data_IF_207825083633
#
_entry.id   IF_207825083633
#
_cell.length_a   1.000
_cell.length_b   1.000
_cell.length_c   1.000
_cell.angle_alpha   90.00
_cell.angle_beta   90.00
_cell.angle_gamma   90.00
#
_symmetry.space_group_name_H-M   'P 1'
#
loop_
_entity.id
_entity.type
_entity.pdbx_description
1 polymer ?
#
# COMPACT_ATOMS: atom_id res chain seq x y z
N UNK A 1 9.68 -18.72 19.13
CA UNK A 1 11.05 -18.84 20.31
C UNK A 1 12.03 -18.44 21.20
N UNK A 2 12.08 -17.31 20.78
CA UNK A 2 12.96 -16.18 22.03
C UNK A 2 11.87 -16.02 23.11
N UNK A 3 10.50 -16.00 23.12
CA UNK A 3 9.05 -15.60 23.82
C UNK A 3 9.34 -16.44 25.12
N UNK A 4 9.63 -18.16 24.27
CA UNK A 4 9.34 -19.47 25.32
C UNK A 4 10.71 -19.72 25.71
N UNK A 5 11.72 -19.29 25.68
CA UNK A 5 13.17 -19.56 26.37
C UNK A 5 13.60 -20.68 25.51
N UNK A 6 13.07 -20.45 23.83
CA UNK A 6 13.79 -21.31 23.29
C UNK A 6 14.01 -20.50 21.95
N UNK A 7 15.58 -19.89 21.72
CA UNK A 7 16.59 -19.29 20.90
C UNK A 7 16.38 -20.15 19.45
N UNK A 8 16.07 -19.48 18.75
CA UNK A 8 16.53 -20.34 17.62
C UNK A 8 18.15 -20.44 17.16
N UNK A 9 18.82 -21.46 16.97
CA UNK A 9 20.06 -21.64 16.69
C UNK A 9 20.54 -20.66 15.82
N UNK A 10 21.99 -20.26 15.38
CA UNK A 10 22.13 -19.53 14.12
C UNK A 10 23.23 -20.28 13.63
N UNK A 11 22.77 -20.33 12.46
CA UNK A 11 23.89 -21.44 11.58
C UNK A 11 23.29 -20.91 9.91
N UNK A 12 25.16 -20.04 9.01
CA UNK A 12 24.77 -19.47 7.80
C UNK A 12 25.48 -19.96 6.67
N UNK A 13 26.22 -21.28 6.82
CA UNK A 13 27.01 -21.83 5.72
C UNK A 13 26.29 -23.71 5.69
N UNK A 14 25.52 -23.14 4.78
CA UNK A 14 24.64 -24.80 3.75
C UNK A 14 25.22 -25.50 2.78
N UNK A 15 26.67 -24.75 2.62
CA UNK A 15 27.12 -25.48 1.37
C UNK A 15 27.63 -27.22 1.20
N UNK A 16 27.74 -27.41 2.53
CA UNK A 16 28.08 -29.09 2.95
C UNK A 16 27.22 -29.75 4.34
N UNK A 17 27.17 -30.30 4.38
CA UNK A 17 26.48 -31.43 5.36
C UNK A 17 27.51 -31.30 6.41
N UNK A 18 27.72 -30.43 7.89
CA UNK A 18 28.13 -30.66 8.87
C UNK A 18 27.84 -30.83 10.46
N UNK A 19 28.38 -30.91 11.44
CA UNK A 19 27.49 -31.51 12.45
C UNK A 19 27.08 -30.39 13.46
N UNK A 20 27.35 -29.23 13.20
CA UNK A 20 27.01 -27.59 13.32
C UNK A 20 25.41 -27.49 12.55
N UNK A 21 25.78 -28.05 10.92
CA UNK A 21 24.34 -27.86 10.41
C UNK A 21 23.16 -28.39 10.93
N UNK A 22 23.70 -30.18 11.64
CA UNK A 22 23.01 -31.21 12.17
C UNK A 22 22.17 -30.99 13.68
N UNK A 23 23.05 -29.93 14.36
CA UNK A 23 22.83 -29.55 15.62
C UNK A 23 21.79 -28.29 15.42
N UNK A 24 22.12 -27.61 14.29
CA UNK A 24 21.07 -26.28 14.23
C UNK A 24 19.73 -27.31 13.71
N UNK A 25 19.54 -28.00 13.10
CA UNK A 25 18.35 -28.35 12.78
C UNK A 25 17.41 -29.03 13.77
N UNK A 26 18.20 -29.87 14.56
CA UNK A 26 17.58 -30.77 15.80
C UNK A 26 16.98 -29.39 16.99
N UNK A 27 18.08 -28.49 16.67
CA UNK A 27 17.48 -27.08 17.78
C UNK A 27 16.11 -26.60 17.13
N UNK A 28 16.08 -26.45 15.94
CA UNK A 28 14.97 -26.18 14.97
C UNK A 28 13.77 -26.55 15.05
N UNK A 29 13.75 -27.70 14.89
CA UNK A 29 13.20 -28.96 15.53
C UNK A 29 12.25 -28.65 16.97
N UNK A 30 13.59 -28.35 17.65
CA UNK A 30 12.93 -28.58 19.34
C UNK A 30 12.11 -27.32 19.14
N UNK A 31 12.82 -26.06 19.10
CA UNK A 31 11.57 -24.85 18.64
C UNK A 31 10.53 -25.02 18.16
N UNK A 32 10.45 -25.33 17.23
CA UNK A 32 9.50 -25.64 16.37
C UNK A 32 8.19 -26.13 16.95
N UNK A 33 8.26 -27.54 17.92
CA UNK A 33 7.77 -28.24 18.49
C UNK A 33 7.11 -27.74 19.90
N UNK A 34 8.32 -26.77 20.61
CA UNK A 34 7.59 -25.67 21.65
C UNK A 34 6.90 -24.71 20.89
N UNK A 35 7.21 -24.23 19.85
CA UNK A 35 6.26 -22.73 19.29
C UNK A 35 4.63 -23.99 19.29
N UNK A 36 4.34 -24.39 18.43
CA UNK A 36 3.18 -25.62 18.25
C UNK A 36 2.57 -25.97 19.75
N UNK A 37 3.37 -26.33 20.34
CA UNK A 37 2.26 -26.68 21.59
C UNK A 37 1.66 -25.57 22.24
N UNK A 38 2.67 -24.33 22.33
CA UNK A 38 1.98 -22.92 22.68
C UNK A 38 0.84 -22.39 21.88
N UNK A 39 1.09 -22.30 20.26
CA UNK A 39 0.32 -22.43 19.60
C UNK A 39 -1.32 -23.10 19.82
N UNK A 40 -1.53 -24.02 19.82
CA UNK A 40 -2.23 -25.15 19.86
C UNK A 40 -3.32 -24.63 21.33
N UNK A 41 -2.24 -24.19 22.83
CA UNK A 41 -3.04 -23.87 23.67
C UNK A 41 -3.34 -22.97 23.78
N UNK A 42 -2.90 -21.43 22.80
CA UNK A 42 -3.68 -20.02 22.45
C UNK A 42 -5.03 -20.12 21.61
N UNK A 43 -4.73 -21.20 20.63
CA UNK A 43 -5.96 -21.75 19.58
C UNK A 43 -7.15 -21.88 20.60
N UNK A 44 -7.50 -22.89 21.38
CA UNK A 44 -7.73 -23.86 22.73
C UNK A 44 -9.41 -22.89 22.62
N UNK A 45 -9.26 -21.31 22.41
CA UNK A 45 -10.69 -20.44 22.54
C UNK A 45 -11.51 -20.24 20.74
N UNK A 46 -10.86 -21.02 19.97
CA UNK A 46 -10.72 -20.79 18.54
C UNK A 46 -12.14 -22.01 18.20
N UNK A 47 -12.75 -22.08 16.97
CA UNK A 47 -13.41 -23.36 16.72
C UNK A 47 -12.93 -23.69 16.08
N UNK A 48 -12.51 -25.14 15.88
CA UNK A 48 -11.23 -25.73 14.63
C UNK A 48 -12.00 -25.72 13.59
N UNK A 49 -13.36 -25.61 12.85
CA UNK A 49 -14.16 -24.91 11.73
C UNK A 49 -12.97 -23.67 11.31
N UNK A 50 -12.77 -22.84 12.19
CA UNK A 50 -12.28 -21.20 11.61
C UNK A 50 -10.65 -21.99 11.23
N UNK A 51 -10.33 -22.72 11.87
CA UNK A 51 -8.61 -23.14 12.01
C UNK A 51 -8.27 -23.82 10.65
N UNK A 52 -9.15 -24.53 10.49
CA UNK A 52 -9.92 -25.70 9.12
C UNK A 52 -9.69 -24.23 8.00
N UNK A 53 -10.61 -23.59 8.09
CA UNK A 53 -10.67 -22.85 7.36
C UNK A 53 -9.88 -21.72 6.97
N UNK A 54 -8.57 -21.38 7.96
CA UNK A 54 -7.89 -20.74 7.36
C UNK A 54 -6.32 -21.81 6.76
N UNK A 55 -6.55 -22.81 7.09
CA UNK A 55 -5.39 -24.11 6.47
C UNK A 55 -5.75 -24.20 4.60
N UNK A 56 -7.35 -24.29 4.97
CA UNK A 56 -7.41 -24.28 3.36
C UNK A 56 -7.49 -22.87 2.59
N UNK A 57 -7.85 -21.97 3.23
CA UNK A 57 -7.61 -20.72 2.53
C UNK A 57 -5.78 -20.51 2.33
N UNK A 58 -5.05 -20.95 3.17
CA UNK A 58 -3.63 -20.87 3.09
C UNK A 58 -2.96 -21.83 1.74
N UNK A 59 -3.45 -22.54 1.50
CA UNK A 59 -3.28 -23.96 0.31
C UNK A 59 -3.55 -22.84 -0.88
N UNK A 60 -5.12 -22.50 -0.76
CA UNK A 60 -5.39 -21.43 -2.28
C UNK A 60 -4.68 -20.33 -2.23
N UNK A 61 -4.06 -19.49 -1.13
CA UNK A 61 -3.25 -18.73 -1.09
C UNK A 61 -1.73 -19.34 -2.15
N UNK A 62 -1.16 -20.14 -1.79
CA UNK A 62 0.28 -20.50 -1.82
C UNK A 62 -0.26 -20.67 -3.35
N UNK A 63 -1.16 -21.35 -4.18
CA UNK A 63 -1.37 -22.05 -5.30
C UNK A 63 -1.37 -20.98 -6.23
N UNK A 64 -2.01 -19.53 -5.87
CA UNK A 64 -2.09 -18.44 -6.25
C UNK A 64 -0.94 -18.16 -6.68
N UNK A 65 0.32 -18.04 -5.25
CA UNK A 65 1.75 -17.49 -5.70
C UNK A 65 2.23 -17.93 -6.25
N UNK A 66 2.57 -19.53 -6.19
CA UNK A 66 2.91 -20.52 -7.42
C UNK A 66 2.67 -20.28 -9.27
N UNK A 67 1.11 -19.67 -8.97
CA UNK A 67 1.09 -19.71 -10.53
C UNK A 67 1.33 -18.77 -10.79
N UNK A 68 1.64 -17.01 -10.06
CA UNK A 68 1.98 -15.98 -10.22
C UNK A 68 1.12 -15.21 -11.01
N UNK A 69 0.88 -14.02 -11.70
CA UNK A 69 0.74 -12.84 -12.72
C UNK A 69 1.21 -12.19 -13.42
N UNK A 70 0.72 -12.78 -14.86
CA UNK A 70 1.91 -12.18 -16.38
C UNK A 70 1.71 -10.94 -16.17
N UNK A 71 2.86 -10.20 -16.36
CA UNK A 71 3.04 -9.14 -16.51
C UNK A 71 3.67 -8.51 -18.14
N UNK A 72 2.65 -7.98 -18.89
CA UNK A 72 3.26 -7.23 -20.31
C UNK A 72 4.48 -6.17 -19.55
N UNK A 73 6.02 -6.51 -19.47
CA UNK A 73 6.54 -6.03 -19.03
C UNK A 73 7.60 -4.72 -20.53
N UNK A 74 7.00 -5.19 -21.63
CA UNK A 74 7.04 -4.07 -22.43
C UNK A 74 5.84 -2.72 -22.46
N UNK A 75 4.74 -3.17 -22.23
CA UNK A 75 3.77 -2.22 -21.47
C UNK A 75 4.16 -0.81 -20.09
N UNK A 76 4.94 -2.47 -19.02
CA UNK A 76 5.50 -1.79 -18.10
C UNK A 76 6.25 -0.95 -17.85
N UNK A 77 7.27 -1.18 -18.88
CA UNK A 77 8.39 -0.11 -19.25
C UNK A 77 8.54 0.90 -20.08
N UNK A 78 7.37 0.97 -20.89
CA UNK A 78 6.83 1.98 -21.43
C UNK A 78 6.08 3.01 -20.47
N UNK A 79 5.37 2.57 -19.90
CA UNK A 79 4.79 3.11 -18.75
C UNK A 79 5.68 4.05 -18.05
N UNK A 80 6.17 3.13 -17.47
CA UNK A 80 7.70 3.64 -16.14
C UNK A 80 8.45 5.17 -17.19
N UNK A 81 8.84 4.75 -18.59
CA UNK A 81 9.30 5.80 -19.05
C UNK A 81 8.41 7.03 -19.15
N UNK A 82 7.36 7.02 -19.68
CA UNK A 82 6.19 8.45 -19.57
C UNK A 82 6.30 8.70 -17.95
N UNK A 83 6.25 7.96 -17.26
CA UNK A 83 6.11 8.45 -15.39
C UNK A 83 7.04 9.01 -15.55
N UNK A 84 8.26 8.54 -15.60
CA UNK A 84 9.68 9.51 -15.43
C UNK A 84 9.77 10.79 -16.28
N UNK A 85 9.42 10.90 -17.91
CA UNK A 85 9.40 12.44 -18.47
C UNK A 85 8.70 13.06 -17.75
N UNK A 86 7.41 12.86 -17.42
CA UNK A 86 6.53 13.56 -16.81
C UNK A 86 6.61 14.30 -15.30
N UNK A 87 7.71 13.05 -14.38
CA UNK A 87 8.26 13.68 -13.50
C UNK A 87 9.44 14.63 -13.72
N UNK A 88 9.97 14.42 -14.85
CA UNK A 88 11.72 15.29 -14.78
C UNK A 88 11.11 16.56 -15.81
N UNK A 89 9.86 16.85 -16.15
CA UNK A 89 8.82 18.02 -16.62
C UNK A 89 8.74 19.02 -15.78
N UNK A 90 7.84 18.86 -15.11
CA UNK A 90 7.50 19.18 -13.93
C UNK A 90 8.71 19.31 -12.63
N UNK A 91 9.72 18.86 -12.51
CA UNK A 91 10.60 19.11 -11.77
C UNK A 91 11.70 20.70 -12.13
N UNK A 92 11.72 20.52 -13.80
CA UNK A 92 12.34 21.70 -14.39
C UNK A 92 11.29 22.35 -14.15
N UNK A 93 10.09 22.89 -14.58
CA UNK A 93 8.92 23.86 -14.36
C UNK A 93 8.91 24.30 -12.91
N UNK A 94 9.25 23.13 -11.81
CA UNK A 94 9.16 23.70 -10.50
C UNK A 94 10.67 24.38 -9.88
N UNK A 95 11.51 24.08 -10.61
CA UNK A 95 12.74 24.65 -10.11
C UNK A 95 12.92 26.29 -11.00
N UNK A 96 12.62 26.46 -12.26
CA UNK A 96 12.02 27.66 -12.44
C UNK A 96 11.33 28.63 -11.81
N UNK A 97 10.35 27.63 -11.29
CA UNK A 97 9.49 28.64 -10.10
C UNK A 97 10.13 28.89 -8.70
N UNK A 98 11.20 27.90 -8.30
CA UNK A 98 11.81 28.17 -7.18
C UNK A 98 13.13 28.02 -7.13
N UNK A 99 13.71 29.24 -7.48
CA UNK A 99 15.26 29.05 -7.91
C UNK A 99 15.95 29.03 -6.69
N UNK A 100 17.45 28.21 -7.02
CA UNK A 100 18.36 27.73 -6.13
C UNK A 100 18.32 28.94 -4.37
N UNK A 101 18.59 28.01 -3.58
CA UNK A 101 18.86 29.09 -2.52
C UNK A 101 20.35 29.30 -2.11
N UNK A 102 20.91 30.29 -2.40
CA UNK A 102 22.55 30.23 -2.09
C UNK A 102 22.80 30.91 -0.55
N UNK A 103 23.53 29.87 0.29
CA UNK A 103 23.81 30.53 1.76
C UNK A 103 25.61 30.53 1.72
N UNK A 104 25.61 32.14 1.64
CA UNK A 104 27.43 32.20 1.91
C UNK A 104 27.52 31.82 3.43
N UNK A 105 28.74 31.14 2.76
CA UNK A 105 29.21 30.59 3.89
C UNK A 105 30.82 31.53 4.80
N UNK A 106 30.98 30.84 5.99
CA UNK A 106 32.38 31.45 6.50
C UNK A 106 32.91 30.28 7.94
N UNK A 107 33.88 29.80 7.76
CA UNK A 107 34.62 29.24 8.81
C UNK A 107 34.36 29.68 10.18
N UNK A 108 33.70 29.17 11.23
CA UNK A 108 33.87 29.47 12.60
C UNK A 108 35.25 29.88 13.04
N UNK A 109 35.77 28.77 12.90
CA UNK A 109 37.61 29.11 13.27
C UNK A 109 38.13 30.52 12.71
N UNK A 110 38.32 30.67 11.17
CA UNK A 110 39.02 31.58 10.83
C UNK A 110 38.47 32.81 9.83
N UNK A 111 37.33 32.68 10.64
CA UNK A 111 36.12 33.87 10.10
C UNK A 111 36.56 33.93 8.17
N UNK A 112 36.83 33.18 7.71
CA UNK A 112 37.65 33.03 6.03
C UNK A 112 35.95 32.94 5.51
N UNK A 113 35.77 33.13 4.21
CA UNK A 113 34.78 32.90 3.15
C UNK A 113 35.09 32.05 2.48
N UNK A 114 34.11 30.59 2.72
CA UNK A 114 33.89 29.15 2.44
C UNK A 114 32.97 29.49 1.14
N UNK A 115 32.96 28.29 0.38
CA UNK A 115 32.46 27.65 -1.18
C UNK A 115 30.64 28.44 0.03
N UNK A 116 30.30 28.85 -1.36
CA UNK A 116 28.23 28.92 -1.02
C UNK A 116 27.83 27.89 -1.06
N UNK A 117 26.54 27.15 -0.42
CA UNK A 117 26.28 26.40 -0.37
C UNK A 117 24.66 26.80 -1.26
N UNK A 118 24.76 25.85 -2.05
CA UNK A 118 23.73 26.15 -3.21
C UNK A 118 22.76 25.10 -3.28
N UNK A 119 21.87 24.97 -2.76
CA UNK A 119 20.45 24.38 -2.90
C UNK A 119 19.31 24.31 -3.91
N UNK A 120 19.69 23.37 -4.78
CA UNK A 120 18.60 22.94 -5.62
C UNK A 120 17.52 22.49 -5.05
N UNK A 121 16.20 23.12 -5.53
CA UNK A 121 14.76 22.63 -5.39
C UNK A 121 14.87 20.94 -5.48
N UNK A 122 14.48 20.09 -4.36
CA UNK A 122 14.14 18.90 -5.09
C UNK A 122 12.45 18.71 -4.08
N UNK A 123 11.41 18.14 -5.61
CA UNK A 123 10.56 18.16 -5.48
C UNK A 123 10.11 16.79 -4.39
N UNK A 124 11.03 15.61 -4.27
CA UNK A 124 10.96 14.71 -3.81
C UNK A 124 11.31 14.91 -2.29
N UNK A 125 11.71 16.42 -1.84
CA UNK A 125 11.99 16.33 -0.68
C UNK A 125 10.68 17.49 0.35
N UNK A 126 10.03 16.24 0.69
CA UNK A 126 8.78 17.09 1.62
C UNK A 126 8.77 18.22 2.44
N UNK A 127 10.40 18.37 3.11
CA UNK A 127 10.54 19.75 3.51
C UNK A 127 10.96 20.40 2.98
N UNK A 128 11.66 20.61 2.08
CA UNK A 128 11.50 21.78 1.33
C UNK A 128 10.45 22.20 -0.15
N UNK A 129 9.80 20.96 0.43
CA UNK A 129 8.66 21.09 -0.74
C UNK A 129 7.64 22.32 0.46
N UNK A 130 7.39 21.72 1.59
CA UNK A 130 6.89 23.08 2.47
C UNK A 130 7.35 23.90 2.78
N UNK A 131 8.64 23.84 3.16
CA UNK A 131 9.39 24.96 2.95
C UNK A 131 9.04 26.00 1.80
N UNK A 132 9.21 25.98 0.93
CA UNK A 132 9.06 26.42 -0.06
C UNK A 132 7.47 27.03 -1.07
N UNK A 133 6.62 26.24 -0.65
CA UNK A 133 5.37 26.21 -0.77
C UNK A 133 4.83 27.22 0.35
N UNK A 134 5.23 27.39 1.04
CA UNK A 134 4.97 28.42 2.51
C UNK A 134 5.50 29.76 1.75
N UNK A 135 6.27 30.14 1.04
CA UNK A 135 7.25 31.49 0.70
C UNK A 135 5.90 31.70 -0.14
N UNK A 136 5.03 30.92 -0.53
CA UNK A 136 4.22 31.48 -1.91
C UNK A 136 3.02 31.29 -1.19
N UNK A 137 2.60 31.25 0.18
CA UNK A 137 1.26 31.45 1.08
C UNK A 137 0.29 29.65 1.66
N UNK A 138 1.35 28.75 0.74
CA UNK A 138 0.72 27.46 1.75
C UNK A 138 0.73 27.53 3.15
N UNK A 139 -0.34 26.61 3.74
CA UNK A 139 -0.52 26.67 5.27
C UNK A 139 -0.55 24.87 5.50
N UNK A 140 -0.05 24.51 6.64
CA UNK A 140 -0.04 23.42 6.96
C UNK A 140 -0.39 23.07 8.25
N UNK A 141 -1.64 22.67 8.12
CA UNK A 141 -3.00 22.36 9.51
C UNK A 141 -2.33 20.74 9.98
N UNK A 142 -1.45 20.09 9.73
CA UNK A 142 -1.04 18.66 10.30
C UNK A 142 0.35 19.05 9.86
N UNK A 143 0.70 18.61 11.47
CA UNK A 143 2.62 17.85 11.50
C UNK A 143 2.70 16.47 12.30
N UNK A 144 3.99 15.98 11.68
CA UNK A 144 4.27 14.81 11.89
C UNK A 144 4.66 14.77 13.56
N UNK A 145 4.84 13.41 14.25
CA UNK A 145 5.01 14.03 15.70
C UNK A 145 6.68 14.17 15.73
N UNK A 146 7.56 14.30 14.85
CA UNK A 146 8.61 15.26 14.90
C UNK A 146 8.70 17.38 14.55
N UNK A 147 7.43 17.10 14.40
CA UNK A 147 6.88 18.93 14.55
C UNK A 147 7.17 19.36 12.65
N UNK A 148 6.94 18.97 12.11
CA UNK A 148 7.76 18.93 10.58
C UNK A 148 5.92 18.82 9.90
N UNK A 149 5.86 19.85 9.00
CA UNK A 149 4.59 19.73 7.84
C UNK A 149 4.45 18.24 7.08
N UNK A 150 3.54 18.14 7.35
CA UNK A 150 2.39 17.10 6.91
C UNK A 150 2.25 17.48 5.59
N UNK A 151 3.23 17.17 4.21
CA UNK A 151 3.40 16.77 3.04
C UNK A 151 2.38 15.85 2.11
N UNK A 152 1.29 15.92 2.07
CA UNK A 152 0.54 15.27 1.46
C UNK A 152 -0.85 15.26 0.11
N UNK A 153 -1.40 14.13 -0.59
CA UNK A 153 -2.62 14.28 -1.31
C UNK A 153 -3.26 15.67 -0.52
N UNK A 154 -3.74 15.06 0.95
CA UNK A 154 -4.87 16.21 1.18
C UNK A 154 -4.08 17.38 1.63
N UNK A 155 -2.91 17.58 2.56
CA UNK A 155 -2.46 18.91 2.61
C UNK A 155 -2.15 19.68 1.37
N UNK A 156 -1.54 18.91 0.12
CA UNK A 156 -1.42 19.90 -0.62
C UNK A 156 -3.00 20.37 -1.81
N UNK A 157 -3.80 20.06 -1.48
CA UNK A 157 -5.42 19.99 -1.74
C UNK A 157 -5.88 21.16 -1.00
N UNK A 158 -5.40 20.85 0.38
CA UNK A 158 -6.04 22.32 1.35
C UNK A 158 -5.00 23.32 0.67
N UNK A 159 -4.24 22.89 0.18
CA UNK A 159 -3.18 24.76 -0.64
C UNK A 159 -3.47 24.89 -1.77
N UNK A 160 -4.95 24.15 -2.60
CA UNK A 160 -5.06 24.52 -4.16
C UNK A 160 -5.18 26.12 -4.37
N UNK A 161 -5.09 27.25 -3.35
CA UNK A 161 -4.71 28.62 -3.99
C UNK A 161 -3.42 28.57 -4.13
N UNK A 162 -2.63 27.70 -3.62
CA UNK A 162 -1.00 28.10 -4.16
C UNK A 162 -0.60 27.11 -5.44
N UNK A 163 -0.39 27.99 -7.17
CA UNK A 163 -0.25 27.08 -8.07
C UNK A 163 0.28 25.72 -7.90
N UNK A 164 1.60 26.48 -7.75
CA UNK A 164 2.89 24.98 -7.10
C UNK A 164 2.33 24.20 -6.70
N UNK A 165 1.38 24.22 -5.61
CA UNK A 165 0.94 23.12 -5.09
C UNK A 165 0.52 21.77 -5.60
N UNK A 166 -0.16 21.82 -6.97
CA UNK A 166 -0.97 21.80 -7.74
C UNK A 166 0.25 20.77 -8.40
N UNK A 167 1.01 21.20 -9.09
CA UNK A 167 2.17 20.52 -9.96
C UNK A 167 2.98 19.77 -8.41
N UNK A 168 3.19 19.77 -7.76
CA UNK A 168 3.63 18.93 -6.69
C UNK A 168 2.63 17.79 -6.31
N UNK A 169 1.70 17.73 -6.11
CA UNK A 169 0.86 16.93 -6.33
C UNK A 169 0.57 15.76 -6.91
N UNK A 170 0.68 16.54 -8.63
CA UNK A 170 1.04 15.74 -9.60
C UNK A 170 2.46 15.27 -9.91
N UNK A 171 3.56 15.75 -9.75
CA UNK A 171 4.65 15.03 -9.76
C UNK A 171 4.77 13.77 -8.48
N UNK A 172 4.04 14.24 -7.13
CA UNK A 172 3.83 12.47 -6.34
C UNK A 172 3.11 11.93 -6.71
N UNK A 173 1.81 12.37 -7.67
CA UNK A 173 1.26 11.15 -8.26
C UNK A 173 1.97 10.48 -9.36
N UNK A 174 3.01 10.59 -9.86
CA UNK A 174 3.58 10.17 -11.48
C UNK A 174 4.71 9.41 -10.18
N UNK A 175 5.57 9.95 -9.30
CA UNK A 175 6.32 9.46 -8.41
C UNK A 175 5.74 8.20 -7.78
N UNK A 176 4.40 7.90 -7.57
CA UNK A 176 3.82 7.02 -6.42
C UNK A 176 3.80 6.04 -7.78
N UNK A 177 3.43 5.49 -9.23
CA UNK A 177 3.08 5.27 -10.22
C UNK A 177 3.83 4.56 -10.83
N UNK A 178 5.24 5.53 -10.99
CA UNK A 178 5.96 5.00 -11.47
C UNK A 178 7.11 4.17 -10.64
N UNK A 179 6.73 4.58 -9.20
CA UNK A 179 7.66 3.58 -8.09
C UNK A 179 6.83 2.19 -7.97
N UNK A 180 5.63 2.14 -8.19
CA UNK A 180 4.53 1.15 -8.28
C UNK A 180 5.25 0.15 -9.50
N UNK A 181 4.52 1.28 -10.76
CA UNK A 181 5.24 0.29 -12.03
C UNK A 181 6.38 -0.63 -12.40
N UNK A 182 7.54 -0.01 -11.31
CA UNK A 182 8.87 -0.76 -11.39
C UNK A 182 9.19 -1.61 -10.20
N UNK A 183 8.43 -1.70 -9.42
CA UNK A 183 8.43 -2.58 -8.09
C UNK A 183 7.60 -3.94 -9.25
N UNK A 184 6.60 -3.83 -9.47
CA UNK A 184 6.25 -4.79 -10.54
C UNK A 184 7.47 -5.73 -11.94
N UNK A 185 8.24 -4.86 -12.42
CA UNK A 185 8.99 -4.97 -13.49
C UNK A 185 10.03 -5.88 -12.39
N UNK A 186 10.91 -5.39 -11.46
CA UNK A 186 11.85 -5.70 -10.43
C UNK A 186 11.21 -7.15 -9.64
N UNK A 187 10.14 -7.11 -9.51
CA UNK A 187 9.98 -8.77 -9.04
C UNK A 187 9.34 -9.68 -9.85
N UNK A 188 9.22 -9.36 -11.52
CA UNK A 188 9.42 -10.44 -12.48
C UNK A 188 10.31 -11.74 -11.98
N UNK A 189 9.47 -12.93 -12.57
CA UNK A 189 10.93 -14.11 -12.13
C UNK A 189 11.15 -14.37 -13.56
N UNK A 190 12.23 -15.33 -14.02
CA UNK A 190 12.18 -16.07 -15.64
C UNK A 190 11.36 -16.60 -15.69
N UNK A 191 9.85 -17.22 -15.68
CA UNK A 191 9.10 -17.38 -16.11
C UNK A 191 8.10 -16.05 -16.88
N UNK A 192 8.47 -14.79 -16.34
CA UNK A 192 7.96 -13.39 -17.05
C UNK A 192 6.37 -13.51 -16.44
N UNK A 193 6.50 -13.78 -14.75
CA UNK A 193 5.43 -13.67 -13.90
C UNK A 193 5.80 -13.10 -12.39
N UNK A 194 4.68 -12.51 -12.27
CA UNK A 194 5.13 -11.75 -10.56
C UNK A 194 4.22 -12.68 -9.92
N UNK A 195 5.19 -13.46 -8.48
CA UNK A 195 4.51 -13.80 -7.81
C UNK A 195 4.64 -13.48 -6.90
N UNK A 196 3.62 -12.39 -6.39
CA UNK A 196 2.95 -11.88 -5.46
C UNK A 196 2.68 -12.56 -4.30
N UNK A 197 3.28 -12.08 -2.82
CA UNK A 197 3.20 -13.29 -1.63
C UNK A 197 1.88 -12.39 -1.09
N UNK A 198 0.36 -13.11 -0.45
CA UNK A 198 -0.50 -12.85 0.25
C UNK A 198 -0.67 -13.85 1.78
N UNK A 199 -0.68 -12.69 2.52
CA UNK A 199 -0.81 -13.62 3.98
C UNK A 199 -2.08 -13.59 4.25
N UNK A 200 -3.09 -14.97 4.58
CA UNK A 200 -4.36 -14.95 4.90
C UNK A 200 -4.79 -14.10 6.09
N UNK A 201 -3.70 -14.20 7.01
CA UNK A 201 -4.27 -13.27 8.31
C UNK A 201 -3.22 -11.72 8.74
N UNK A 202 -2.76 -11.02 7.55
CA UNK A 202 -1.50 -10.65 8.02
C UNK A 202 -2.27 -8.88 8.51
N UNK A 203 -3.40 -9.16 8.83
CA UNK A 203 -4.14 -7.49 8.92
C UNK A 203 -4.34 -7.82 10.77
N UNK A 204 -4.53 -7.01 11.61
CA UNK A 204 -5.10 -7.42 13.12
C UNK A 204 -6.33 -7.13 12.73
N UNK A 205 -6.96 -7.04 11.42
CA UNK A 205 -8.30 -7.01 11.74
C UNK A 205 -9.17 -8.47 10.89
N UNK A 206 -7.93 -9.47 10.83
CA UNK A 206 -8.14 -10.82 9.91
C UNK A 206 -8.77 -10.67 8.50
N UNK A 207 -7.89 -9.17 7.95
CA UNK A 207 -8.39 -9.78 6.44
C UNK A 207 -6.73 -9.69 6.06
N UNK A 208 -6.43 -10.29 4.60
CA UNK A 208 -5.22 -10.68 4.01
C UNK A 208 -4.48 -9.43 3.72
N UNK A 209 -3.14 -9.76 3.92
CA UNK A 209 -1.91 -8.73 3.01
C UNK A 209 -1.43 -9.13 2.52
N UNK A 210 -1.22 -7.99 1.72
CA UNK A 210 -0.36 -8.42 0.29
C UNK A 210 1.00 -7.57 0.52
N UNK A 211 2.40 -8.59 -0.11
CA UNK A 211 3.80 -8.09 -0.17
C UNK A 211 4.32 -8.78 -1.46
N UNK A 212 5.78 -8.21 -1.39
CA UNK A 212 6.53 -8.39 -2.78
C UNK A 212 6.22 -9.11 -3.73
N UNK A 213 5.40 -8.18 -4.76
CA UNK A 213 5.12 -6.89 -4.55
C UNK A 213 3.18 -7.07 -3.87
N UNK A 214 2.62 -5.58 -3.65
CA UNK A 214 1.59 -5.28 -2.95
C UNK A 214 0.33 -5.39 -4.30
N UNK A 215 0.40 -6.56 -4.56
CA UNK A 215 -1.17 -6.69 -5.47
C UNK A 215 -2.28 -5.71 -5.42
N UNK A 216 -2.12 -6.13 -4.30
CA UNK A 216 -4.09 -5.35 -3.84
C UNK A 216 -3.89 -3.70 -3.94
N UNK A 217 -2.79 -2.79 -4.16
CA UNK A 217 -2.74 -1.61 -4.33
C UNK A 217 -2.43 -1.16 -5.92
N UNK A 218 -2.69 -2.45 -7.05
CA UNK A 218 -3.08 -1.91 -8.46
C UNK A 218 -4.19 -1.38 -8.25
N UNK A 219 -4.07 0.18 -8.91
CA UNK A 219 -5.05 1.56 -9.07
C UNK A 219 -6.30 1.09 -9.92
N UNK A 220 -7.19 1.43 -8.80
CA UNK A 220 -8.79 0.88 -9.63
C UNK A 220 -8.60 1.89 -11.37
N UNK A 221 -9.60 1.32 -11.72
CA UNK A 221 -9.65 1.55 -13.73
C UNK A 221 -10.21 3.17 -13.73
N UNK A 222 -10.93 3.54 -12.54
CA UNK A 222 -11.45 5.02 -12.46
C UNK A 222 -10.46 6.38 -11.89
N UNK A 223 -9.42 5.39 -11.56
CA UNK A 223 -7.74 6.72 -11.06
C UNK A 223 -7.21 6.90 -11.95
N UNK A 224 -6.38 7.86 -11.56
CA UNK A 224 -5.23 8.65 -12.69
C UNK A 224 -4.47 7.46 -12.82
N UNK A 225 -4.20 7.44 -14.26
CA UNK A 225 -3.41 6.31 -14.64
C UNK A 225 -4.07 4.76 -14.48
N UNK A 226 -4.57 4.62 -13.68
CA UNK A 226 -5.25 3.28 -13.27
C UNK A 226 -5.59 2.20 -14.66
N UNK A 227 -5.85 2.71 -15.16
CA UNK A 227 -6.59 2.23 -16.54
C UNK A 227 -5.57 1.46 -17.14
N UNK A 228 -4.26 2.49 -17.42
CA UNK A 228 -3.02 1.76 -17.78
C UNK A 228 -1.80 0.82 -16.75
N UNK A 229 -1.90 1.45 -16.01
CA UNK A 229 -1.52 0.38 -14.71
C UNK A 229 -2.14 -0.91 -14.99
N UNK A 230 -3.75 -0.84 -14.41
CA UNK A 230 -4.06 -2.22 -14.69
C UNK A 230 -3.75 -2.77 -16.14
N UNK A 231 -3.75 -2.28 -17.63
CA UNK A 231 -3.27 -2.73 -19.02
C UNK A 231 -2.33 -3.47 -18.89
N UNK A 232 -1.26 -3.79 -17.63
CA UNK A 232 0.04 -4.16 -17.59
C UNK A 232 0.12 -5.43 -17.04
N UNK A 233 -1.49 -6.10 -16.57
CA UNK A 233 -1.86 -7.35 -15.76
C UNK A 233 -2.45 -7.77 -17.02
N UNK A 234 -1.78 -9.19 -17.63
CA UNK A 234 -2.45 -9.97 -18.48
C UNK A 234 -2.10 -11.58 -18.14
N UNK A 235 -2.60 -12.38 -19.33
CA UNK A 235 -2.73 -13.98 -19.36
C UNK A 235 -2.02 -14.40 -20.71
N UNK A 236 -1.72 -15.11 -20.34
CA UNK A 236 -1.27 -16.20 -21.75
C UNK A 236 -1.96 -15.80 -22.60
N UNK A 237 -1.51 -16.22 -24.17
CA UNK A 237 -2.25 -16.50 -25.33
C UNK A 237 -3.32 -17.70 -25.20
N UNK A 238 -4.32 -17.50 -25.50
CA UNK A 238 -5.54 -18.54 -25.50
C UNK A 238 -6.17 -18.87 -23.73
N UNK A 239 -5.76 -17.69 -22.92
CA UNK A 239 -6.75 -17.47 -21.96
C UNK A 239 -7.26 -16.51 -21.36
N UNK A 240 -8.12 -16.22 -20.69
CA UNK A 240 -8.87 -15.27 -20.15
C UNK A 240 -8.72 -14.71 -18.78
N UNK A 241 -8.25 -13.63 -18.21
CA UNK A 241 -8.66 -13.00 -16.89
C UNK A 241 -9.98 -13.15 -16.55
N UNK A 242 -10.46 -14.20 -15.36
CA UNK A 242 -12.08 -13.67 -14.96
C UNK A 242 -12.18 -12.85 -13.87
N UNK A 243 -12.47 -12.18 -13.50
CA UNK A 243 -12.89 -11.53 -12.18
C UNK A 243 -14.24 -11.36 -11.42
N UNK A 244 -14.22 -12.06 -10.23
CA UNK A 244 -14.71 -12.32 -9.34
C UNK A 244 -15.09 -11.16 -8.16
N UNK A 245 -16.09 -10.71 -7.75
CA UNK A 245 -16.50 -9.70 -6.52
C UNK A 245 -17.45 -9.61 -5.99
N UNK A 246 -17.65 -10.10 -4.71
CA UNK A 246 -18.95 -10.33 -3.71
C UNK A 246 -19.22 -8.91 -3.64
N UNK A 247 -20.81 -8.29 -4.03
CA UNK A 247 -21.19 -7.41 -4.08
C UNK A 247 -21.84 -7.20 -2.75
N UNK A 248 -21.48 -5.82 -1.82
CA UNK A 248 -21.85 -5.24 -0.26
C UNK A 248 -21.73 -6.28 0.44
N UNK A 249 -20.24 -7.14 0.28
CA UNK A 249 -19.73 -8.43 1.75
C UNK A 249 -19.92 -7.71 3.07
N UNK A 250 -19.34 -6.65 3.27
CA UNK A 250 -19.74 -5.95 4.43
C UNK A 250 -21.26 -5.76 4.94
N UNK A 251 -22.00 -5.40 4.26
CA UNK A 251 -23.29 -5.19 4.47
C UNK A 251 -24.13 -6.29 4.39
N UNK A 252 -23.75 -7.27 3.96
CA UNK A 252 -24.22 -8.46 4.07
C UNK A 252 -23.71 -9.68 5.10
N UNK A 253 -22.88 -9.00 5.92
CA UNK A 253 -22.64 -9.90 7.21
C UNK A 253 -22.94 -8.95 7.98
N UNK A 254 -22.85 -7.59 8.15
CA UNK A 254 -23.70 -6.83 9.01
C UNK A 254 -25.00 -7.43 9.17
N UNK A 255 -25.87 -7.65 7.95
CA UNK A 255 -27.03 -7.87 8.10
C UNK A 255 -27.11 -9.55 8.89
N UNK A 256 -26.22 -10.53 8.55
CA UNK A 256 -25.91 -11.76 9.20
C UNK A 256 -26.04 -11.21 10.90
N UNK A 257 -25.06 -10.38 11.04
CA UNK A 257 -25.20 -9.88 12.38
C UNK A 257 -26.20 -9.46 13.31
N UNK A 258 -26.45 -8.50 12.28
CA UNK A 258 -28.25 -7.90 12.72
C UNK A 258 -29.28 -9.06 12.77
N UNK A 259 -29.29 -10.07 12.33
CA UNK A 259 -30.50 -10.64 12.32
C UNK A 259 -31.91 -9.74 11.98
N UNK A 260 -31.73 -8.83 11.81
CA UNK A 260 -32.58 -8.11 10.81
C UNK A 260 -33.25 -8.74 9.54
N UNK A 261 -34.41 -8.95 9.54
CA UNK A 261 -35.37 -9.77 8.15
C UNK A 261 -35.53 -8.73 7.45
N UNK A 262 -36.71 -7.17 7.97
CA UNK A 262 -36.62 -6.25 6.75
C UNK A 262 -35.33 -5.52 6.04
N UNK A 263 -34.21 -5.45 6.69
CA UNK A 263 -32.58 -5.10 6.03
C UNK A 263 -32.64 -6.21 5.23
N UNK A 264 -31.94 -7.30 5.95
CA UNK A 264 -31.97 -8.24 4.83
C UNK A 264 -32.54 -8.69 3.15
N UNK A 265 -33.98 -7.79 3.60
CA UNK A 265 -35.04 -8.20 2.15
C UNK A 265 -34.40 -7.03 1.73
N UNK A 266 -33.90 -5.51 2.29
CA UNK A 266 -33.97 -4.78 0.90
C UNK A 266 -32.18 -4.84 0.82
N UNK A 267 -31.53 -5.08 1.61
CA UNK A 267 -30.23 -5.83 0.84
C UNK A 267 -30.29 -6.78 0.01
N UNK A 268 -31.01 -7.81 -0.19
CA UNK A 268 -31.27 -9.05 -1.44
C UNK A 268 -31.85 -8.33 -2.59
N UNK A 269 -33.31 -7.43 -2.47
CA UNK A 269 -33.93 -7.13 -3.46
C UNK A 269 -34.28 -5.61 -3.85
N UNK A 270 -33.35 -5.24 -3.22
CA UNK A 270 -32.82 -3.31 -3.56
C UNK A 270 -31.51 -2.75 -3.66
N UNK A 271 -31.12 -1.59 -4.40
CA UNK A 271 -30.20 -1.00 -3.79
C UNK A 271 -30.37 -0.45 -2.63
N UNK A 272 -29.72 -0.62 -1.70
CA UNK A 272 -29.03 -0.13 -0.30
C UNK A 272 -28.66 1.13 -0.11
N UNK A 273 -27.55 1.01 -0.97
CA UNK A 273 -27.50 2.97 -1.19
C UNK A 273 -27.74 4.06 -1.56
N UNK A 274 -29.18 3.47 -2.60
CA UNK A 274 -29.82 4.89 -3.01
C UNK A 274 -31.23 4.42 -1.80
N UNK A 275 -31.41 3.64 -1.65
CA UNK A 275 -32.53 3.51 -0.06
C UNK A 275 -31.80 4.39 0.89
N UNK A 276 -30.70 4.58 1.43
CA UNK A 276 -29.85 5.29 2.61
C UNK A 276 -29.31 6.42 1.88
N UNK A 277 -29.50 6.59 0.51
CA UNK A 277 -29.09 8.11 0.59
C UNK A 277 -30.70 8.77 0.33
N UNK A 278 -32.06 8.34 0.08
CA UNK A 278 -33.41 8.79 0.94
C UNK A 278 -33.09 8.85 2.19
N UNK A 279 -32.67 7.86 2.95
CA UNK A 279 -33.28 8.10 4.01
C UNK A 279 -32.51 9.10 4.95
N UNK A 280 -31.22 9.27 4.65
CA UNK A 280 -29.99 10.44 4.98
C UNK A 280 -30.07 11.50 4.39
N UNK A 281 -30.79 11.49 3.71
CA UNK A 281 -30.93 13.11 2.58
C UNK A 281 -29.80 13.42 1.80
N UNK A 282 -28.82 12.20 1.98
CA UNK A 282 -28.09 13.01 0.83
C UNK A 282 -28.02 13.16 -0.44
N UNK A 283 -26.86 14.09 -1.30
CA UNK A 283 -27.21 14.04 -2.46
C UNK A 283 -27.25 13.43 -3.80
N UNK A 284 -26.18 12.16 -3.19
CA UNK A 284 -25.87 11.19 -4.02
C UNK A 284 -25.64 9.82 -3.61
N UNK A 285 -25.91 8.68 -4.37
CA UNK A 285 -25.31 7.86 -4.04
C UNK A 285 -24.02 7.19 -3.66
N UNK A 286 -23.21 8.10 -3.87
CA UNK A 286 -21.82 7.34 -4.14
C UNK A 286 -21.31 8.35 -2.71
N UNK A 287 -22.05 9.38 -1.46
CA UNK A 287 -21.69 9.86 -0.75
C UNK A 287 -22.54 9.16 -0.17
N UNK A 288 -23.83 8.18 -0.06
CA UNK A 288 -24.18 7.23 0.83
C UNK A 288 -23.93 6.44 0.84
N UNK A 289 -22.38 5.56 -0.25
CA UNK A 289 -21.89 4.17 -0.08
C UNK A 289 -20.86 4.93 0.76
N UNK A 290 -20.31 6.11 1.18
CA UNK A 290 -19.31 6.58 1.63
C UNK A 290 -19.28 6.43 3.18
N UNK A 291 -20.68 7.18 3.32
CA UNK A 291 -21.16 7.47 4.78
C UNK A 291 -21.69 6.03 5.26
N UNK A 292 -21.95 5.15 4.96
CA UNK A 292 -22.96 3.63 5.21
C UNK A 292 -21.31 2.79 5.38
N UNK A 293 -20.13 3.09 5.31
CA UNK A 293 -18.97 2.51 5.75
C UNK A 293 -17.95 3.10 6.36
N UNK A 294 -18.02 4.52 6.29
CA UNK A 294 -17.60 5.19 7.36
C UNK A 294 -18.24 4.69 8.85
N UNK A 295 -19.53 5.36 8.81
CA UNK A 295 -20.29 4.72 9.65
C UNK A 295 -20.03 3.54 10.51
N UNK A 296 -19.93 2.24 9.38
CA UNK A 296 -19.62 0.85 10.07
C UNK A 296 -18.19 0.91 10.77
N UNK A 297 -17.21 2.02 10.58
CA UNK A 297 -15.83 1.99 11.01
C UNK A 297 -15.40 2.76 12.05
N UNK A 298 -16.58 3.17 12.46
CA UNK A 298 -16.41 3.86 13.43
C UNK A 298 -16.06 5.20 13.46
N UNK A 299 -16.04 5.65 11.96
CA UNK A 299 -16.17 7.47 11.63
C UNK A 299 -16.96 8.36 12.63
N UNK A 300 -16.22 9.35 13.36
CA UNK A 300 -17.38 10.17 14.29
C UNK A 300 -18.07 11.17 13.39
N UNK A 301 -18.51 11.99 13.80
CA UNK A 301 -19.41 13.01 13.00
C UNK A 301 -18.23 14.45 12.45
#
# INVERSE_FOLDING_TARGET
>A
GNELGFPKGDHSDFSCLSQEMIDYCIQDVAVTEAVHKQLVKNMAQFLPECIELEHKVQWIVQQQEINGWVLDQKLANELCATFKEGMNDIQSELQEMFPPIVEERHSEKTKKRLKDKVTVFNVGSRQQVAERLETKGAVWSELTPSGKPVVDEKTLKQNSHVPEAAKVLEYLLLQKRHAQVLSWLEAVKEDGRVHGRVISNGAVTGRMTHQSPNMAQVPAGHSPYGKECRSCWTVPVGKKLVGFDASGLELRMLAHYMDDKEFTNVLLTEDIHTRNQMAAGLETRPQAKTFIYAFLYGAGD
#
